data_IF_619311862303
#
_entry.id   IF_619311862303
#
_cell.length_a   1.000
_cell.length_b   1.000
_cell.length_c   1.000
_cell.angle_alpha   90.00
_cell.angle_beta   90.00
_cell.angle_gamma   90.00
#
_symmetry.space_group_name_H-M   'P 1'
#
loop_
_entity.id
_entity.type
_entity.pdbx_description
1 polymer ?
#
# COMPACT_ATOMS: atom_id res chain seq x y z
N UNK A 1 -57.96 -81.84 44.28
CA UNK A 1 -56.40 -82.23 44.56
C UNK A 1 -55.74 -81.33 44.09
N UNK A 2 -55.80 -79.73 44.69
CA UNK A 2 -55.08 -78.66 44.55
C UNK A 2 -54.51 -78.03 44.94
N UNK A 3 -53.05 -78.18 44.95
CA UNK A 3 -52.22 -77.87 45.78
C UNK A 3 -52.02 -76.41 45.51
N UNK A 4 -51.99 -75.29 46.88
CA UNK A 4 -51.96 -73.76 46.93
C UNK A 4 -50.23 -73.98 47.17
N UNK A 5 -49.63 -73.14 46.16
CA UNK A 5 -48.08 -73.00 46.81
C UNK A 5 -48.25 -71.59 47.08
N UNK A 6 -47.88 -71.51 48.43
CA UNK A 6 -47.50 -69.67 48.52
C UNK A 6 -46.19 -69.26 48.35
N UNK A 7 -46.38 -68.15 47.84
CA UNK A 7 -44.95 -67.30 47.26
C UNK A 7 -45.04 -66.08 48.56
N UNK A 8 -43.65 -66.44 49.07
CA UNK A 8 -43.19 -65.02 50.13
C UNK A 8 -42.45 -64.32 49.35
N UNK A 9 -43.08 -62.90 49.65
CA UNK A 9 -42.20 -61.73 49.07
C UNK A 9 -41.79 -60.93 49.92
N UNK A 10 -40.15 -60.82 49.42
CA UNK A 10 -39.38 -60.45 50.07
C UNK A 10 -39.35 -58.95 49.72
N UNK A 11 -39.55 -57.84 50.66
CA UNK A 11 -39.29 -56.26 50.38
C UNK A 11 -38.00 -56.07 50.52
N UNK A 12 -36.93 -55.60 49.78
CA UNK A 12 -36.03 -54.89 49.86
C UNK A 12 -35.77 -53.97 49.82
N UNK A 13 -35.46 -52.87 51.22
CA UNK A 13 -35.17 -51.80 51.08
C UNK A 13 -34.05 -51.06 50.48
N UNK A 14 -34.17 -50.99 49.13
CA UNK A 14 -33.15 -50.22 48.41
C UNK A 14 -32.56 -49.00 48.77
N UNK A 15 -31.18 -48.54 49.80
CA UNK A 15 -30.77 -47.18 50.09
C UNK A 15 -30.38 -46.73 48.73
N UNK A 16 -30.83 -45.10 48.48
CA UNK A 16 -30.87 -44.55 47.35
C UNK A 16 -29.70 -43.57 48.01
N UNK A 17 -28.66 -43.51 47.58
CA UNK A 17 -27.57 -42.46 47.42
C UNK A 17 -27.89 -41.60 46.56
N UNK A 18 -27.78 -40.76 47.18
CA UNK A 18 -27.89 -38.44 46.61
C UNK A 18 -25.95 -39.03 46.27
N UNK A 19 -25.73 -39.23 45.23
CA UNK A 19 -24.15 -38.79 44.60
C UNK A 19 -24.83 -37.38 44.05
N UNK A 20 -24.10 -36.23 45.45
CA UNK A 20 -24.29 -34.75 44.85
C UNK A 20 -23.17 -34.62 44.09
N UNK A 21 -23.49 -34.51 42.55
CA UNK A 21 -22.34 -33.79 41.98
C UNK A 21 -22.21 -32.69 42.03
N UNK A 22 -21.15 -32.32 42.65
CA UNK A 22 -20.37 -30.91 42.54
C UNK A 22 -20.25 -30.77 41.67
N UNK A 23 -20.97 -29.67 41.14
CA UNK A 23 -20.20 -29.02 39.99
C UNK A 23 -19.20 -28.25 40.28
N UNK A 24 -17.60 -28.32 39.87
CA UNK A 24 -16.77 -27.66 39.61
C UNK A 24 -16.84 -26.50 39.34
N UNK A 25 -16.39 -25.13 39.72
CA UNK A 25 -17.20 -23.52 39.64
C UNK A 25 -16.94 -23.78 37.80
N UNK A 26 -16.92 -23.48 36.72
CA UNK A 26 -17.72 -22.87 35.25
C UNK A 26 -15.91 -21.71 36.22
N UNK A 27 -14.68 -21.72 35.61
CA UNK A 27 -13.62 -21.29 35.59
C UNK A 27 -14.04 -20.14 34.70
N UNK A 28 -14.68 -18.63 34.91
CA UNK A 28 -15.32 -17.75 34.65
C UNK A 28 -14.30 -17.27 33.52
N UNK A 29 -14.59 -17.90 32.44
CA UNK A 29 -13.75 -16.97 31.04
C UNK A 29 -13.54 -15.49 31.63
N UNK A 30 -12.36 -15.21 31.87
CA UNK A 30 -11.68 -13.96 32.34
C UNK A 30 -11.97 -13.22 30.96
N UNK A 31 -12.60 -11.73 31.66
CA UNK A 31 -13.19 -10.97 31.30
C UNK A 31 -12.49 -9.97 30.00
N UNK A 32 -12.42 -9.76 28.84
CA UNK A 32 -11.70 -9.29 27.88
C UNK A 32 -12.01 -7.35 28.58
N UNK A 33 -10.46 -7.21 28.40
CA UNK A 33 -10.49 -5.79 29.24
C UNK A 33 -9.95 -5.12 27.96
N UNK A 34 -9.81 -3.63 27.91
CA UNK A 34 -8.93 -2.90 27.62
C UNK A 34 -7.35 -3.06 27.63
N UNK A 35 -7.44 -2.85 29.12
CA UNK A 35 -5.68 -2.69 29.42
C UNK A 35 -5.33 -4.04 29.31
N UNK A 36 -5.59 -5.27 29.48
CA UNK A 36 -4.84 -6.43 28.94
C UNK A 36 -4.68 -7.16 27.39
N UNK A 37 -6.11 -6.37 27.43
CA UNK A 37 -6.57 -7.11 25.85
C UNK A 37 -6.09 -6.37 24.86
N UNK A 38 -7.02 -5.72 24.70
CA UNK A 38 -6.91 -4.85 23.72
C UNK A 38 -5.95 -3.57 23.18
N UNK A 39 -5.52 -2.69 24.30
CA UNK A 39 -4.25 -1.74 24.12
C UNK A 39 -3.39 -2.41 23.55
N UNK A 40 -2.86 -3.55 23.76
CA UNK A 40 -1.85 -4.40 23.31
C UNK A 40 -2.06 -4.14 21.76
N UNK A 41 -3.12 -4.49 20.89
CA UNK A 41 -3.51 -4.86 19.94
C UNK A 41 -3.41 -3.22 19.10
N UNK A 42 -3.91 -2.63 19.45
CA UNK A 42 -4.31 -1.09 19.12
C UNK A 42 -3.00 -0.21 18.94
N UNK A 43 -2.03 -0.71 20.04
CA UNK A 43 -0.47 -0.09 19.95
C UNK A 43 0.21 -0.57 18.99
N UNK A 44 0.10 -1.85 18.51
CA UNK A 44 0.72 -2.33 17.86
C UNK A 44 0.32 -2.10 16.10
N UNK A 45 -1.24 -2.12 16.29
CA UNK A 45 -1.31 -2.06 14.74
C UNK A 45 -2.20 -0.92 14.56
N UNK A 46 -2.66 0.20 15.40
CA UNK A 46 -3.35 1.38 15.11
C UNK A 46 -2.90 2.29 15.34
N UNK A 47 -1.84 2.51 16.19
CA UNK A 47 -1.22 3.87 16.45
C UNK A 47 -0.84 4.61 15.81
N UNK A 48 -0.04 3.79 14.42
CA UNK A 48 0.81 4.14 13.45
C UNK A 48 -0.06 5.29 12.56
N UNK A 49 -1.14 5.49 12.49
CA UNK A 49 -1.95 6.04 11.82
C UNK A 49 -3.45 6.47 12.85
N UNK A 50 -3.40 6.02 13.75
CA UNK A 50 -4.70 6.85 15.07
C UNK A 50 -3.83 7.49 16.00
N UNK A 51 -3.01 8.36 15.67
CA UNK A 51 -2.78 9.11 16.90
C UNK A 51 -2.77 11.00 16.35
N UNK A 52 -2.77 12.14 17.45
CA UNK A 52 -2.57 13.12 16.89
C UNK A 52 -1.36 13.58 15.80
N UNK A 53 -1.88 14.41 15.17
CA UNK A 53 -1.05 14.84 13.63
C UNK A 53 -0.84 13.60 12.90
N UNK A 54 -1.64 12.33 12.37
CA UNK A 54 -1.09 11.79 11.69
C UNK A 54 -2.92 11.72 10.85
N UNK A 55 -2.87 10.61 9.53
CA UNK A 55 -3.86 11.00 8.60
C UNK A 55 -5.48 10.32 9.43
N UNK A 56 -5.33 9.75 10.26
CA UNK A 56 -7.09 9.54 10.73
C UNK A 56 -7.33 10.45 11.30
N UNK A 57 -8.77 10.84 11.56
CA UNK A 57 -9.57 11.79 11.95
C UNK A 57 -9.82 11.01 13.64
N UNK A 58 -9.12 10.70 14.07
CA UNK A 58 -9.61 9.68 15.53
C UNK A 58 -8.28 9.38 15.76
N UNK A 59 -7.40 9.46 17.55
CA UNK A 59 -6.72 9.16 17.93
C UNK A 59 -7.12 7.64 18.66
N UNK A 60 -6.31 7.09 19.18
CA UNK A 60 -6.58 6.22 20.00
C UNK A 60 -5.64 5.20 21.24
N UNK A 61 -5.21 6.24 21.62
CA UNK A 61 -4.01 6.34 22.67
C UNK A 61 -3.88 5.70 23.91
N UNK A 62 -5.40 5.77 24.44
CA UNK A 62 -6.00 5.81 25.66
C UNK A 62 -7.25 5.35 26.05
N UNK A 63 -7.74 4.45 26.72
CA UNK A 63 -9.05 4.49 26.61
C UNK A 63 -10.27 5.09 26.30
N UNK A 64 -9.72 6.28 26.85
CA UNK A 64 -11.44 7.63 26.89
C UNK A 64 -11.00 8.05 25.32
N UNK A 65 -10.12 7.83 24.54
CA UNK A 65 -9.79 8.16 23.31
C UNK A 65 -10.72 7.11 22.35
N UNK A 66 -10.37 6.21 22.84
CA UNK A 66 -10.98 4.48 22.09
C UNK A 66 -12.28 4.42 22.22
N UNK A 67 -12.67 4.25 23.48
CA UNK A 67 -13.79 3.57 24.15
C UNK A 67 -15.30 4.52 23.27
N UNK A 68 -15.62 6.14 22.98
CA UNK A 68 -16.16 6.51 22.37
C UNK A 68 -16.36 5.33 20.62
N UNK A 69 -15.28 4.98 20.03
CA UNK A 69 -15.47 4.33 19.09
C UNK A 69 -15.49 2.84 18.46
N UNK A 70 -15.35 2.26 19.87
CA UNK A 70 -15.56 0.74 19.88
C UNK A 70 -16.22 0.02 19.12
N UNK A 71 -17.35 0.22 18.90
CA UNK A 71 -18.32 -0.33 17.99
C UNK A 71 -17.82 -0.36 16.27
N UNK A 72 -17.14 0.75 16.30
CA UNK A 72 -16.88 1.03 14.66
C UNK A 72 -15.61 0.43 14.32
N UNK A 73 -14.40 0.21 15.30
CA UNK A 73 -13.55 -0.22 15.29
C UNK A 73 -13.48 -1.57 14.93
N UNK A 74 -14.25 -2.65 16.27
CA UNK A 74 -15.24 -3.70 15.81
C UNK A 74 -15.74 -3.55 14.57
N UNK A 75 -16.60 -3.02 14.00
CA UNK A 75 -17.04 -3.21 12.32
C UNK A 75 -16.28 -3.31 11.37
N UNK A 76 -15.29 -2.12 11.47
CA UNK A 76 -13.89 -2.09 10.48
C UNK A 76 -12.69 -3.29 10.74
N UNK A 77 -12.68 -3.34 12.16
CA UNK A 77 -12.26 -4.69 11.73
C UNK A 77 -12.44 -6.37 11.59
N UNK A 78 -14.09 -6.38 12.00
CA UNK A 78 -14.53 -7.28 11.22
C UNK A 78 -14.61 -7.20 9.83
N UNK A 79 -14.70 -6.57 9.47
CA UNK A 79 -15.13 -6.17 7.44
C UNK A 79 -14.07 -5.91 6.85
N UNK A 80 -12.27 -6.32 7.46
CA UNK A 80 -11.40 -6.20 7.29
C UNK A 80 -10.70 -4.96 6.24
N UNK A 81 -11.75 -3.65 6.56
CA UNK A 81 -11.25 -2.18 6.29
C UNK A 81 -10.12 -2.05 7.14
N UNK A 82 -10.34 -2.35 8.03
CA UNK A 82 -9.12 -1.69 8.77
C UNK A 82 -8.36 -2.97 9.99
N UNK A 83 -6.98 -3.21 9.82
CA UNK A 83 -6.03 -2.50 9.45
C UNK A 83 -6.14 -2.29 7.34
N UNK A 84 -5.71 -0.88 7.11
CA UNK A 84 -5.60 -1.05 5.48
C UNK A 84 -5.06 -2.33 4.68
N UNK A 85 -5.68 -3.16 4.38
CA UNK A 85 -4.92 -4.43 3.58
C UNK A 85 -5.40 -5.04 2.76
N UNK A 86 -5.18 -5.43 1.49
CA UNK A 86 -6.39 -6.02 0.69
C UNK A 86 -5.63 -7.05 0.00
N UNK A 87 -4.70 -7.66 0.01
CA UNK A 87 -3.88 -9.03 -0.54
C UNK A 87 -4.86 -9.70 -0.17
N UNK A 88 -5.55 -10.60 -0.75
CA UNK A 88 -5.54 -12.23 -0.78
C UNK A 88 -5.01 -13.06 -0.10
N UNK A 89 -4.90 -13.46 0.66
CA UNK A 89 -4.39 -14.49 1.86
C UNK A 89 -3.94 -15.57 1.43
N UNK A 90 -4.38 -16.17 -0.52
CA UNK A 90 -4.15 -17.33 -0.71
C UNK A 90 -3.05 -17.16 -1.57
N UNK A 91 -2.39 -16.01 -1.55
CA UNK A 91 -1.31 -15.46 -2.91
C UNK A 91 -0.54 -14.77 -2.15
N UNK A 92 1.38 -15.04 -1.81
CA UNK A 92 1.95 -14.57 -1.44
C UNK A 92 2.09 -14.23 -0.23
N UNK A 93 3.64 -14.17 0.48
CA UNK A 93 3.69 -13.76 1.52
C UNK A 93 4.17 -12.17 1.92
N UNK A 94 4.09 -11.55 2.67
CA UNK A 94 4.45 -10.19 2.52
C UNK A 94 4.90 -10.05 3.78
N UNK A 95 6.33 -9.14 3.63
CA UNK A 95 6.97 -8.66 4.68
C UNK A 95 6.30 -7.20 5.83
N UNK A 96 5.26 -6.85 5.32
CA UNK A 96 4.51 -5.97 5.78
C UNK A 96 3.37 -5.85 5.87
N UNK A 97 2.74 -7.34 5.73
CA UNK A 97 1.73 -7.61 6.18
C UNK A 97 0.61 -6.91 7.49
N UNK A 98 -0.26 -6.14 7.49
CA UNK A 98 -0.97 -5.21 8.73
C UNK A 98 -1.90 -6.23 9.13
N UNK A 99 -2.76 -7.32 8.56
CA UNK A 99 -3.58 -8.25 8.72
C UNK A 99 -3.48 -8.23 10.19
N UNK A 100 -4.76 -7.75 11.22
CA UNK A 100 -4.96 -8.45 12.46
C UNK A 100 -5.43 -10.31 12.20
N UNK A 101 -4.49 -10.77 13.49
CA UNK A 101 -4.94 -12.20 13.27
C UNK A 101 -6.33 -12.60 13.78
N UNK A 102 -7.12 -13.44 13.40
CA UNK A 102 -8.44 -13.98 13.84
C UNK A 102 -8.60 -13.96 14.97
N UNK A 103 -7.55 -14.30 16.30
CA UNK A 103 -7.55 -14.23 17.81
C UNK A 103 -7.80 -12.72 17.46
N UNK A 104 -6.67 -11.60 17.41
CA UNK A 104 -7.10 -9.78 17.88
C UNK A 104 -8.24 -9.63 17.76
N UNK A 105 -8.89 -10.41 16.30
CA UNK A 105 -10.10 -9.73 15.36
C UNK A 105 -11.52 -10.32 16.86
N UNK A 106 -11.16 -11.17 17.30
CA UNK A 106 -12.25 -11.79 18.09
C UNK A 106 -12.33 -11.39 19.59
N UNK A 107 -10.67 -10.88 20.12
CA UNK A 107 -10.57 -10.09 20.87
C UNK A 107 -11.33 -9.41 20.83
N UNK A 108 -11.21 -7.72 19.98
CA UNK A 108 -11.93 -6.70 20.00
C UNK A 108 -13.02 -6.58 19.78
N UNK A 109 -13.80 -7.74 19.47
CA UNK A 109 -14.91 -7.81 19.22
C UNK A 109 -15.57 -8.27 20.20
N UNK A 110 -14.92 -9.56 21.33
CA UNK A 110 -15.36 -9.94 22.46
C UNK A 110 -15.66 -8.73 23.56
N UNK A 111 -14.38 -7.88 23.52
CA UNK A 111 -14.43 -6.40 24.29
C UNK A 111 -15.56 -5.67 24.31
N UNK A 112 -15.77 -5.88 23.19
CA UNK A 112 -16.69 -4.62 22.27
C UNK A 112 -18.28 -5.37 23.05
N UNK A 113 -18.78 -6.10 22.91
CA UNK A 113 -19.67 -7.51 22.71
C UNK A 113 -19.79 -7.33 24.91
N UNK A 114 -18.46 -7.16 25.25
CA UNK A 114 -19.12 -7.08 27.04
C UNK A 114 -18.92 -5.47 27.27
N UNK A 115 -19.38 -4.78 26.65
CA UNK A 115 -19.32 -3.43 27.18
C UNK A 115 -18.62 -2.79 27.07
N UNK A 116 -17.09 -2.52 26.33
CA UNK A 116 -15.94 -2.41 26.23
C UNK A 116 -15.70 -2.11 27.94
N UNK A 117 -15.24 -3.06 28.77
CA UNK A 117 -14.71 -2.48 29.68
C UNK A 117 -13.38 -2.23 29.88
N UNK A 118 -12.82 -1.39 31.12
CA UNK A 118 -11.50 -0.51 30.90
C UNK A 118 -10.83 -1.78 31.14
N UNK A 119 -10.69 -2.33 32.65
CA UNK A 119 -9.79 -3.44 32.79
C UNK A 119 -9.12 -2.97 34.31
N UNK A 120 -8.05 -3.65 34.74
CA UNK A 120 -7.04 -3.11 35.72
C UNK A 120 -6.41 -1.99 34.87
N UNK A 121 -5.53 -0.79 35.80
CA UNK A 121 -4.80 0.05 34.95
C UNK A 121 -3.26 -0.41 35.41
N UNK A 122 -3.17 -1.65 36.38
CA UNK A 122 -2.00 -2.10 35.94
C UNK A 122 -1.72 -2.70 35.13
N UNK A 123 -2.81 -3.75 34.76
CA UNK A 123 -2.17 -4.42 33.30
C UNK A 123 -2.20 -3.60 31.94
N UNK A 124 -2.14 -2.13 32.09
CA UNK A 124 -1.93 -1.17 30.90
C UNK A 124 -0.38 -1.55 30.57
N UNK A 125 -0.12 -1.63 29.38
CA UNK A 125 1.00 -1.74 28.37
C UNK A 125 1.64 -0.12 28.36
N UNK A 126 2.87 -0.01 28.54
CA UNK A 126 3.54 0.98 28.25
C UNK A 126 3.31 1.56 26.68
N UNK A 127 2.94 2.31 26.66
CA UNK A 127 2.62 3.22 25.43
C UNK A 127 3.56 3.14 24.25
N UNK A 128 3.68 2.87 22.96
CA UNK A 128 4.64 3.16 22.19
C UNK A 128 5.22 4.48 22.09
N UNK A 129 6.40 4.50 22.11
CA UNK A 129 7.14 5.90 21.66
C UNK A 129 7.34 6.20 20.31
N UNK A 130 6.46 7.72 20.05
CA UNK A 130 6.84 8.01 18.37
C UNK A 130 7.74 9.04 18.19
N UNK A 131 8.75 9.32 17.85
CA UNK A 131 9.63 9.93 17.44
C UNK A 131 9.56 10.53 16.52
N UNK A 132 9.72 11.82 16.15
CA UNK A 132 9.52 12.78 15.11
C UNK A 132 10.93 12.94 14.54
N UNK A 133 11.62 11.81 14.83
CA UNK A 133 12.98 11.82 14.24
C UNK A 133 12.67 10.60 12.50
N UNK A 134 13.67 10.56 11.99
CA UNK A 134 13.54 9.70 11.07
C UNK A 134 13.27 8.25 11.04
N UNK A 135 12.37 7.21 10.73
CA UNK A 135 11.67 6.02 10.76
C UNK A 135 13.02 5.72 10.78
N UNK A 136 13.99 5.72 9.81
CA UNK A 136 15.36 4.96 9.68
C UNK A 136 16.39 5.79 10.41
N UNK A 137 16.05 6.29 11.46
CA UNK A 137 17.09 6.61 12.11
C UNK A 137 18.14 5.64 13.16
N UNK A 138 17.77 4.25 13.01
CA UNK A 138 18.90 3.29 13.36
C UNK A 138 20.04 3.25 12.42
N UNK A 139 19.76 3.93 11.13
CA UNK A 139 21.07 3.60 10.23
C UNK A 139 21.50 4.94 10.51
N UNK A 140 21.51 5.92 11.13
CA UNK A 140 21.87 6.94 11.66
C UNK A 140 21.35 8.11 10.89
N UNK A 141 21.56 9.23 11.08
CA UNK A 141 21.18 10.78 10.07
C UNK A 141 21.02 10.47 8.67
N UNK A 142 20.22 10.78 7.53
CA UNK A 142 20.41 10.91 6.58
C UNK A 142 21.72 11.46 5.70
N UNK A 143 22.82 11.20 4.99
CA UNK A 143 23.17 11.44 4.16
C UNK A 143 23.09 12.62 3.91
N UNK A 144 21.74 12.71 3.21
CA UNK A 144 21.22 13.86 1.79
C UNK A 144 19.54 14.33 3.01
N UNK A 145 19.34 15.20 3.12
CA UNK A 145 18.12 16.02 3.15
C UNK A 145 17.86 16.81 1.91
N UNK A 146 16.47 16.17 1.02
CA UNK A 146 16.21 16.76 0.02
C UNK A 146 14.74 17.22 0.80
N UNK A 147 14.98 19.07 0.50
CA UNK A 147 13.23 19.28 0.57
C UNK A 147 12.82 19.89 -0.46
N UNK A 148 11.28 19.74 -0.70
CA UNK A 148 10.23 20.61 -1.74
C UNK A 148 10.63 22.32 -1.44
N UNK A 149 11.12 22.82 -2.76
CA UNK A 149 11.68 24.33 -2.98
C UNK A 149 10.84 25.19 -2.06
N UNK A 150 9.79 24.93 -1.95
CA UNK A 150 8.41 25.68 -1.47
C UNK A 150 7.84 25.23 -0.26
N UNK A 151 7.02 25.73 0.57
CA UNK A 151 6.05 25.56 1.16
C UNK A 151 4.83 25.70 0.59
N UNK A 152 3.88 24.62 0.62
CA UNK A 152 2.55 24.72 -0.22
C UNK A 152 1.34 24.82 0.72
N UNK A 153 0.51 25.88 0.06
CA UNK A 153 -0.79 26.18 1.37
C UNK A 153 -1.93 24.91 0.52
N UNK A 154 -2.61 24.56 1.82
CA UNK A 154 -3.43 23.50 1.19
C UNK A 154 -4.78 24.35 1.57
N UNK A 155 -5.45 24.22 0.76
CA UNK A 155 -7.37 25.19 1.21
C UNK A 155 -7.90 24.05 2.17
N UNK A 156 -8.64 24.73 3.02
CA UNK A 156 -9.76 23.89 3.85
C UNK A 156 -10.89 23.19 2.99
N UNK A 157 -11.18 22.92 1.92
CA UNK A 157 -11.91 22.19 1.29
C UNK A 157 -11.68 22.07 -0.14
N UNK A 158 -12.15 21.38 -0.90
CA UNK A 158 -12.16 21.54 -2.95
C UNK A 158 -11.58 20.68 -2.89
N UNK A 159 -11.51 19.44 -4.37
CA UNK A 159 -10.70 18.76 -4.59
C UNK A 159 -8.89 19.28 -5.76
N UNK A 160 -7.91 18.77 -4.54
CA UNK A 160 -6.64 19.44 -5.24
C UNK A 160 -6.07 18.47 -6.49
N UNK A 161 -5.74 19.08 -7.32
CA UNK A 161 -5.02 18.50 -8.42
C UNK A 161 -3.21 18.29 -7.99
N UNK A 162 -3.19 17.19 -8.23
CA UNK A 162 -1.45 16.43 -8.41
C UNK A 162 -0.51 18.14 -8.70
N UNK A 163 0.36 18.29 -7.90
CA UNK A 163 1.38 19.32 -7.66
C UNK A 163 2.80 18.87 -7.75
N UNK A 164 3.56 19.38 -8.91
CA UNK A 164 4.82 18.55 -9.18
C UNK A 164 5.89 20.23 -8.78
N UNK A 165 6.79 19.76 -8.10
CA UNK A 165 8.11 20.70 -7.50
C UNK A 165 9.36 19.48 -7.78
N UNK A 166 10.27 20.24 -8.55
CA UNK A 166 11.42 19.76 -8.80
C UNK A 166 12.83 20.40 -8.26
N UNK A 167 13.54 19.42 -7.54
CA UNK A 167 14.71 20.15 -6.98
C UNK A 167 16.14 19.22 -7.87
N UNK A 168 16.88 20.31 -7.95
CA UNK A 168 18.23 19.66 -9.01
C UNK A 168 18.87 18.97 -8.21
N UNK A 169 19.44 17.65 -8.58
CA UNK A 169 20.43 17.12 -7.82
C UNK A 169 21.72 17.45 -8.12
N UNK A 170 22.34 17.97 -6.77
CA UNK A 170 23.89 18.27 -7.17
C UNK A 170 24.44 17.39 -7.10
N UNK A 171 24.70 16.28 -6.58
CA UNK A 171 25.90 15.21 -6.57
C UNK A 171 26.18 14.73 -7.86
N UNK A 172 27.75 15.10 -7.53
CA UNK A 172 28.91 14.97 -8.55
C UNK A 172 29.55 14.06 -9.18
N UNK A 173 28.51 12.58 -8.60
CA UNK A 173 28.61 11.04 -9.22
C UNK A 173 27.00 10.49 -8.78
N UNK A 174 27.21 9.07 -9.56
CA UNK A 174 26.21 8.02 -9.39
C UNK A 174 26.57 7.87 -7.76
N UNK A 175 25.44 7.55 -7.00
CA UNK A 175 25.42 7.19 -5.83
C UNK A 175 24.41 6.00 -5.58
N UNK A 176 24.42 4.87 -4.88
CA UNK A 176 22.90 4.56 -4.24
C UNK A 176 23.01 4.04 -3.13
N UNK A 177 21.51 4.57 -2.74
CA UNK A 177 20.92 4.84 -1.84
C UNK A 177 20.85 3.19 -0.89
N UNK A 178 21.21 3.18 0.18
CA UNK A 178 20.59 1.81 0.98
C UNK A 178 19.63 2.11 1.86
N UNK A 179 18.79 3.56 2.03
CA UNK A 179 17.55 3.56 2.52
C UNK A 179 17.13 4.98 2.11
N UNK A 180 15.61 5.03 1.99
CA UNK A 180 14.86 6.29 1.88
C UNK A 180 13.82 6.98 2.44
N UNK A 181 13.55 7.78 2.57
CA UNK A 181 12.07 8.24 3.77
C UNK A 181 11.86 9.24 3.12
N UNK A 182 10.19 9.66 3.28
CA UNK A 182 9.51 10.23 2.75
C UNK A 182 9.05 11.23 4.12
N UNK A 183 9.33 12.26 4.55
CA UNK A 183 8.65 13.16 5.69
C UNK A 183 8.04 14.44 4.93
N UNK A 184 6.76 14.26 5.18
CA UNK A 184 5.79 15.36 4.75
C UNK A 184 5.87 16.14 6.24
N UNK A 185 5.98 17.36 6.02
CA UNK A 185 5.82 18.73 7.07
C UNK A 185 4.43 18.41 7.47
N UNK A 186 3.21 18.29 6.63
CA UNK A 186 2.09 17.69 7.85
C UNK A 186 1.27 16.53 6.82
N UNK A 187 1.28 15.72 7.91
CA UNK A 187 0.75 14.28 7.54
C UNK A 187 -0.46 14.07 7.74
N UNK A 188 -1.12 14.82 8.32
CA UNK A 188 -2.80 15.05 8.36
C UNK A 188 -3.23 15.38 6.60
N UNK A 189 -2.20 15.90 5.65
CA UNK A 189 -2.92 16.34 4.59
C UNK A 189 -2.37 16.26 3.69
N UNK A 190 -1.39 15.80 3.70
CA UNK A 190 -0.39 15.18 2.67
C UNK A 190 -1.28 13.12 2.40
N UNK A 191 -1.78 13.50 1.29
CA UNK A 191 -2.56 11.89 0.88
C UNK A 191 -1.96 10.93 0.62
N UNK A 192 -0.93 11.30 -0.45
CA UNK A 192 0.60 10.77 -0.84
C UNK A 192 0.89 11.41 -1.53
N UNK A 193 2.70 11.11 -1.84
CA UNK A 193 3.61 11.52 -2.24
C UNK A 193 4.32 10.34 -3.11
N UNK A 194 4.65 11.01 -4.74
CA UNK A 194 5.65 9.81 -5.15
C UNK A 194 6.76 10.94 -5.65
N UNK A 195 8.21 10.14 -5.32
CA UNK A 195 8.85 10.96 -5.44
C UNK A 195 9.78 9.80 -6.29
N UNK A 196 10.46 10.88 -7.34
CA UNK A 196 11.15 10.52 -8.95
C UNK A 196 12.70 10.99 -9.16
N UNK A 197 13.21 10.15 -9.57
CA UNK A 197 14.09 11.02 -10.28
C UNK A 197 13.60 11.29 -11.60
N UNK A 198 13.87 12.47 -12.21
CA UNK A 198 13.48 13.07 -13.47
C UNK A 198 14.40 13.78 -14.08
N UNK A 199 14.27 14.16 -15.59
CA UNK A 199 14.71 15.23 -16.63
C UNK A 199 13.79 15.98 -16.57
N UNK A 200 14.22 17.39 -17.00
CA UNK A 200 13.55 18.17 -17.31
C UNK A 200 13.30 18.03 -18.91
N UNK A 201 11.77 18.26 -18.96
CA UNK A 201 11.28 18.23 -20.73
C UNK A 201 12.04 19.24 -21.59
N UNK A 202 12.45 18.70 -22.38
CA UNK A 202 12.75 19.52 -24.27
C UNK A 202 12.23 20.90 -24.03
N UNK A 203 13.11 22.24 -23.83
CA UNK A 203 12.27 23.84 -23.86
C UNK A 203 11.04 23.99 -22.77
N UNK A 204 12.07 23.42 -21.78
CA UNK A 204 11.22 23.67 -19.89
C UNK A 204 12.29 24.33 -19.04
N UNK A 205 12.38 25.14 -18.07
CA UNK A 205 12.89 25.18 -17.11
C UNK A 205 12.11 25.37 -15.93
N UNK A 206 12.77 25.21 -14.78
CA UNK A 206 11.93 25.76 -13.54
C UNK A 206 11.96 27.13 -13.23
N UNK A 207 10.10 27.17 -12.87
CA UNK A 207 10.25 28.55 -12.04
C UNK A 207 10.94 28.92 -10.78
N UNK A 208 10.32 29.92 -9.94
CA UNK A 208 10.77 30.37 -8.91
C UNK A 208 10.52 28.95 -7.58
N UNK A 209 9.61 28.70 -8.20
CA UNK A 209 8.69 27.53 -7.29
C UNK A 209 9.06 26.36 -7.11
N UNK A 210 10.18 25.89 -8.15
CA UNK A 210 10.42 24.56 -8.94
C UNK A 210 9.27 23.94 -9.96
N UNK A 211 8.30 24.53 -10.23
CA UNK A 211 7.71 23.64 -11.20
C UNK A 211 7.89 24.40 -12.27
N UNK A 212 7.50 23.02 -13.84
CA UNK A 212 8.01 23.55 -14.61
C UNK A 212 7.15 24.75 -15.43
N UNK A 213 7.68 25.72 -16.07
CA UNK A 213 7.58 26.60 -17.23
C UNK A 213 8.00 26.28 -18.49
N UNK A 214 7.54 26.77 -19.57
CA UNK A 214 7.40 26.84 -20.90
C UNK A 214 8.58 27.77 -21.38
N UNK A 215 9.87 27.42 -22.10
CA UNK A 215 10.62 28.22 -22.57
C UNK A 215 10.37 29.09 -23.89
N UNK A 216 9.71 30.25 -23.61
CA UNK A 216 9.28 31.23 -25.07
C UNK A 216 10.27 30.99 -25.99
N UNK A 217 9.52 30.72 -27.47
CA UNK A 217 10.28 30.63 -28.65
C UNK A 217 11.25 29.18 -28.98
N UNK A 218 11.14 28.37 -27.75
CA UNK A 218 11.61 27.24 -28.43
C UNK A 218 10.68 26.05 -28.57
N UNK A 219 11.15 25.93 -29.63
CA UNK A 219 9.73 24.58 -30.76
C UNK A 219 10.06 23.15 -29.84
N UNK A 220 8.92 22.91 -29.68
CA UNK A 220 8.94 21.14 -29.44
C UNK A 220 8.62 20.57 -30.62
N UNK A 221 9.65 19.27 -30.54
CA UNK A 221 9.22 18.32 -31.50
C UNK A 221 7.99 17.22 -31.32
N UNK A 222 7.04 17.50 -30.66
CA UNK A 222 5.94 16.77 -29.80
C UNK A 222 5.29 16.45 -30.19
N UNK A 223 4.47 16.86 -31.54
CA UNK A 223 3.12 17.03 -32.00
C UNK A 223 2.13 18.04 -31.02
N UNK A 224 2.60 19.14 -30.34
CA UNK A 224 1.96 20.21 -29.10
C UNK A 224 1.07 18.67 -28.83
N UNK A 225 1.43 17.92 -27.98
CA UNK A 225 1.16 17.22 -26.40
C UNK A 225 1.04 18.39 -25.68
N UNK A 226 -0.01 18.79 -24.74
CA UNK A 226 -0.22 19.26 -23.69
C UNK A 226 0.59 18.89 -22.46
N UNK A 227 0.76 18.10 -22.72
CA UNK A 227 1.00 16.43 -21.11
C UNK A 227 2.92 16.39 -21.30
N UNK A 228 3.26 17.42 -20.83
CA UNK A 228 5.04 17.09 -20.21
C UNK A 228 5.20 16.27 -19.50
N UNK A 229 5.08 14.77 -19.51
CA UNK A 229 5.78 13.71 -19.01
C UNK A 229 6.96 13.75 -18.87
N UNK A 230 8.04 13.78 -18.01
CA UNK A 230 9.25 13.59 -17.98
C UNK A 230 9.53 12.78 -18.90
N UNK A 231 10.38 12.64 -20.11
CA UNK A 231 10.28 11.79 -20.88
C UNK A 231 11.26 10.49 -20.57
N UNK A 232 12.00 11.24 -19.72
CA UNK A 232 13.17 10.31 -18.80
C UNK A 232 12.51 10.53 -17.01
N UNK A 233 11.83 9.49 -16.62
CA UNK A 233 11.94 9.40 -15.00
C UNK A 233 12.04 7.78 -14.52
N UNK A 234 12.15 7.92 -13.39
CA UNK A 234 12.22 6.54 -12.38
C UNK A 234 11.75 7.16 -11.38
N UNK A 235 10.93 6.09 -10.32
CA UNK A 235 10.45 6.17 -9.47
C UNK A 235 12.06 5.44 -7.80
N UNK A 236 11.69 6.82 -7.09
CA UNK A 236 12.81 6.39 -6.08
C UNK A 236 11.78 5.79 -4.89
N UNK A 237 10.54 6.57 -4.48
CA UNK A 237 9.69 6.25 -3.32
C UNK A 237 8.31 6.79 -4.05
N UNK A 238 7.37 6.21 -2.96
CA UNK A 238 6.06 6.33 -2.86
C UNK A 238 5.79 6.60 -1.21
N UNK A 239 5.21 7.69 -1.09
CA UNK A 239 4.49 8.24 0.36
C UNK A 239 3.47 7.98 0.42
N UNK A 240 2.52 6.95 1.19
CA UNK A 240 0.93 6.95 1.63
C UNK A 240 0.84 6.74 3.10
N UNK A 241 0.22 6.93 3.89
CA UNK A 241 -0.11 6.94 5.36
C UNK A 241 0.36 5.78 6.15
N UNK A 242 1.02 5.63 6.60
CA UNK A 242 1.53 4.29 7.30
C UNK A 242 2.94 3.86 6.48
N UNK A 243 3.05 4.18 5.39
CA UNK A 243 4.52 3.57 4.75
C UNK A 243 4.95 5.15 4.65
N UNK A 244 6.36 5.05 4.62
CA UNK A 244 6.80 6.85 3.97
C UNK A 244 8.84 6.48 3.99
N UNK A 245 8.85 5.06 4.20
CA UNK A 245 10.70 4.81 4.11
C UNK A 245 10.59 3.26 3.18
N UNK A 246 11.69 3.30 3.21
CA UNK A 246 12.47 2.19 2.22
C UNK A 246 13.98 1.51 2.72
N UNK A 247 13.69 0.44 3.20
CA UNK A 247 15.67 0.09 3.28
C UNK A 247 15.67 -0.92 2.19
N UNK A 248 16.49 -0.83 1.30
CA UNK A 248 17.04 -1.68 1.21
C UNK A 248 17.96 -3.22 1.58
N UNK A 249 17.94 -4.32 0.99
CA UNK A 249 18.79 -5.08 1.54
C UNK A 249 19.57 -5.06 1.31
N UNK A 250 20.61 -5.89 2.00
CA UNK A 250 22.47 -5.62 1.80
C UNK A 250 22.63 -6.01 0.60
N UNK A 251 24.00 -4.89 0.17
CA UNK A 251 24.14 -5.41 -1.40
C UNK A 251 23.40 -5.38 -2.56
N UNK A 252 22.55 -4.35 -2.09
CA UNK A 252 21.13 -3.84 -3.09
C UNK A 252 20.92 -2.24 -3.30
N UNK A 253 21.28 -1.45 -4.07
CA UNK A 253 20.76 0.02 -3.76
C UNK A 253 19.96 0.40 -5.27
N UNK A 254 19.27 1.86 -5.10
CA UNK A 254 18.89 2.37 -5.59
C UNK A 254 20.34 3.42 -6.13
N UNK A 255 19.91 3.90 -7.83
CA UNK A 255 21.14 4.62 -7.94
C UNK A 255 20.47 5.74 -8.64
N UNK A 256 21.05 7.43 -7.77
CA UNK A 256 21.05 7.98 -8.76
C UNK A 256 22.18 8.92 -9.00
N UNK A 257 22.07 9.41 -10.64
CA UNK A 257 22.43 10.15 -11.10
C UNK A 257 22.55 11.86 -11.27
N UNK A 258 24.04 12.32 -11.57
CA UNK A 258 24.05 13.40 -11.75
C UNK A 258 23.39 13.92 -12.97
N UNK A 259 23.34 14.96 -12.62
CA UNK A 259 21.98 15.97 -14.13
C UNK A 259 20.49 15.75 -13.51
N UNK A 260 19.92 14.82 -13.30
CA UNK A 260 18.61 14.75 -12.85
C UNK A 260 18.08 15.12 -11.62
N UNK A 261 16.64 15.35 -11.61
CA UNK A 261 15.82 16.47 -11.05
C UNK A 261 15.42 15.23 -10.05
N UNK A 262 15.01 15.60 -8.34
CA UNK A 262 13.85 15.19 -7.56
C UNK A 262 12.84 15.33 -7.88
N UNK A 263 11.78 14.77 -8.30
CA UNK A 263 10.43 15.39 -8.49
C UNK A 263 9.69 14.90 -7.70
N UNK A 264 9.04 15.64 -6.86
CA UNK A 264 8.16 15.51 -6.05
C UNK A 264 6.16 15.91 -6.72
N UNK A 265 5.74 14.53 -6.16
CA UNK A 265 4.51 14.69 -7.47
C UNK A 265 3.24 14.19 -6.07
N UNK A 266 3.04 15.34 -5.50
CA UNK A 266 1.89 15.55 -4.21
C UNK A 266 0.42 15.52 -4.69
N UNK A 267 -0.15 15.01 -3.91
CA UNK A 267 -1.52 14.91 -3.51
C UNK A 267 -1.80 15.40 -2.18
N UNK A 268 -2.98 16.30 -2.28
CA UNK A 268 -2.99 16.72 -1.24
C UNK A 268 -4.91 16.33 -0.59
N UNK A 269 -5.32 16.42 0.34
CA UNK A 269 -6.41 16.25 1.13
C UNK A 269 -7.07 17.78 1.92
N UNK A 270 -7.80 18.23 1.79
CA UNK A 270 -8.30 19.10 2.88
C UNK A 270 -8.86 18.16 3.65
N UNK A 271 -8.82 19.13 5.30
CA UNK A 271 -9.28 18.83 6.50
C UNK A 271 -9.93 19.93 7.26
N UNK A 272 -10.64 20.27 6.38
CA UNK A 272 -11.41 21.76 7.26
C UNK A 272 -11.20 22.90 7.32
N UNK A 273 -9.97 23.02 7.39
CA UNK A 273 -9.26 23.76 7.83
C UNK A 273 -7.85 24.07 7.06
N UNK A 274 -7.35 25.52 6.80
CA UNK A 274 -6.32 26.05 5.77
C UNK A 274 -5.09 25.38 6.46
N UNK A 275 -3.95 24.58 5.88
CA UNK A 275 -2.55 24.14 6.41
C UNK A 275 -1.64 24.50 5.69
N UNK A 276 -0.71 23.61 5.80
CA UNK A 276 0.65 24.20 5.04
C UNK A 276 1.58 23.65 4.62
N UNK A 277 2.46 23.01 4.15
CA UNK A 277 3.20 21.60 3.78
C UNK A 277 4.57 21.99 3.10
N UNK A 278 5.19 21.70 3.78
CA UNK A 278 6.65 21.58 2.71
C UNK A 278 7.38 19.83 3.18
N UNK A 279 6.49 18.96 2.18
CA UNK A 279 7.82 17.46 2.36
C UNK A 279 8.95 17.40 1.94
N UNK A 280 9.89 16.89 2.54
CA UNK A 280 11.62 16.45 2.43
C UNK A 280 11.45 14.94 2.26
N UNK A 281 13.20 14.67 1.76
CA UNK A 281 12.89 13.10 1.77
C UNK A 281 14.62 13.53 2.61
N UNK A 282 14.78 11.83 3.11
CA UNK A 282 15.71 11.61 3.87
C UNK A 282 16.47 10.46 2.81
N UNK A 283 17.96 10.87 2.68
CA UNK A 283 18.67 9.58 1.45
C UNK A 283 19.67 8.96 2.73
N UNK A 284 19.85 7.67 2.80
CA UNK A 284 21.28 7.10 2.97
C UNK A 284 21.73 6.20 2.19
N UNK A 285 22.89 6.80 2.22
CA UNK A 285 23.98 5.98 0.69
C UNK A 285 25.08 5.37 1.24
N UNK A 286 25.25 3.98 0.54
CA UNK A 286 25.99 3.02 0.46
C UNK A 286 27.53 3.67 0.10
N UNK A 287 28.36 3.51 1.41
CA UNK A 287 29.95 3.41 1.44
C UNK A 287 30.69 2.96 0.23
N UNK A 288 30.26 1.76 0.10
CA UNK A 288 30.36 0.65 -0.77
C UNK A 288 30.02 0.54 -1.99
N UNK A 289 30.50 -0.24 -3.25
CA UNK A 289 29.71 -0.40 -4.26
C UNK A 289 28.58 -1.70 -4.07
N UNK A 290 27.72 -1.70 -4.94
CA UNK A 290 26.34 -2.44 -4.76
C UNK A 290 26.79 -3.67 -5.15
N UNK A 291 26.02 -4.78 -5.41
CA UNK A 291 25.97 -6.18 -5.74
C UNK A 291 24.89 -5.71 -6.98
N UNK A 292 23.55 -5.71 -6.40
CA UNK A 292 22.51 -5.08 -7.38
C UNK A 292 22.04 -4.50 -7.61
N UNK A 293 21.40 -3.35 -8.33
CA UNK A 293 20.65 -2.35 -8.69
C UNK A 293 19.24 -2.45 -9.15
N UNK A 294 18.53 -1.53 -7.96
CA UNK A 294 17.03 -2.11 -7.62
C UNK A 294 16.34 -1.65 -8.99
N UNK A 295 15.22 -1.78 -9.75
CA UNK A 295 15.23 -1.07 -10.10
C UNK A 295 13.05 -1.05 -10.23
N UNK A 296 12.20 -0.14 -10.13
CA UNK A 296 11.29 0.03 -10.55
C UNK A 296 10.16 0.03 -11.50
N UNK A 297 9.50 -0.51 -12.09
CA UNK A 297 8.56 -0.71 -13.50
C UNK A 297 7.26 -0.95 -13.34
N UNK A 298 6.53 -0.45 -14.37
CA UNK A 298 5.45 -0.41 -14.25
C UNK A 298 4.97 -1.77 -15.79
N UNK A 299 4.11 -2.77 -15.41
CA UNK A 299 3.61 -3.86 -16.51
C UNK A 299 3.08 -3.17 -17.47
N UNK A 300 2.54 -1.70 -17.75
CA UNK A 300 1.94 -1.21 -19.07
C UNK A 300 3.15 -1.00 -19.70
N UNK A 301 4.37 -0.56 -19.47
CA UNK A 301 5.95 0.17 -19.75
C UNK A 301 6.15 -0.61 -21.63
N UNK A 302 5.85 -1.58 -21.57
CA UNK A 302 6.51 -2.20 -23.00
C UNK A 302 6.26 -3.44 -23.86
N UNK A 303 4.61 -4.03 -22.91
CA UNK A 303 4.09 -5.10 -23.07
C UNK A 303 2.65 -4.90 -23.95
N UNK A 304 2.26 -5.88 -24.29
CA UNK A 304 1.18 -6.09 -25.21
C UNK A 304 -0.11 -5.50 -23.80
N UNK A 305 -0.84 -5.42 -24.48
CA UNK A 305 -2.70 -4.89 -23.47
C UNK A 305 -3.88 -5.73 -24.19
N UNK A 306 -4.57 -6.30 -23.46
CA UNK A 306 -5.92 -6.99 -24.30
C UNK A 306 -7.11 -6.03 -23.26
N UNK A 307 -7.99 -5.36 -24.16
CA UNK A 307 -8.82 -4.72 -23.58
C UNK A 307 -10.19 -5.30 -23.87
N UNK A 308 -11.10 -5.79 -22.92
CA UNK A 308 -12.39 -6.91 -22.93
C UNK A 308 -12.02 -7.84 -24.02
N UNK A 309 -11.10 -8.72 -23.31
CA UNK A 309 -10.59 -9.19 -24.38
C UNK A 309 -10.06 -9.62 -26.27
N UNK A 310 -10.22 -8.35 -26.52
CA UNK A 310 -9.64 -7.75 -27.65
C UNK A 310 -8.13 -7.43 -27.36
N UNK A 311 -7.14 -7.81 -28.55
CA UNK A 311 -5.33 -7.32 -28.13
C UNK A 311 -5.89 -6.07 -28.81
N UNK A 312 -4.68 -4.81 -27.96
CA UNK A 312 -4.56 -3.75 -28.14
C UNK A 312 -3.39 -3.00 -29.00
N UNK A 313 -3.20 -3.27 -30.24
CA UNK A 313 -1.82 -3.16 -31.17
C UNK A 313 -1.83 -1.75 -31.41
N UNK A 314 -0.47 -1.64 -31.36
CA UNK A 314 -0.23 -0.54 -31.85
C UNK A 314 -0.48 0.44 -33.15
N UNK A 315 -0.76 1.43 -33.71
CA UNK A 315 -1.33 1.62 -34.92
C UNK A 315 0.02 1.73 -35.76
N UNK A 316 -0.15 2.24 -36.79
CA UNK A 316 1.00 2.62 -38.15
C UNK A 316 1.55 4.08 -37.35
N UNK A 317 3.17 3.88 -37.35
CA UNK A 317 3.77 5.22 -36.65
C UNK A 317 3.71 5.32 -35.10
N UNK A 318 3.50 4.81 -34.49
CA UNK A 318 2.48 4.40 -32.90
C UNK A 318 3.83 4.03 -32.39
N UNK A 319 4.48 4.45 -31.21
CA UNK A 319 5.51 3.28 -30.40
C UNK A 319 4.84 2.54 -29.36
N UNK A 320 3.64 3.23 -29.23
CA UNK A 320 2.56 2.25 -27.87
C UNK A 320 0.96 2.35 -28.35
N UNK A 321 0.73 1.06 -28.25
CA UNK A 321 -0.81 0.52 -28.24
C UNK A 321 -1.52 2.05 -27.19
N UNK A 322 -2.54 2.13 -27.82
CA UNK A 322 -3.50 3.07 -27.30
C UNK A 322 -4.73 2.39 -26.93
N UNK A 323 -4.73 2.16 -25.54
CA UNK A 323 -5.66 1.47 -25.00
C UNK A 323 -6.66 2.46 -25.07
N UNK A 324 -8.26 1.49 -25.32
CA UNK A 324 -9.53 2.21 -25.63
C UNK A 324 -9.89 2.90 -23.99
N UNK A 325 -10.63 3.67 -24.09
CA UNK A 325 -11.64 4.56 -22.78
C UNK A 325 -12.08 3.73 -22.21
N UNK A 326 -12.47 3.87 -21.17
CA UNK A 326 -13.81 3.07 -20.58
C UNK A 326 -14.55 3.52 -20.36
N UNK A 327 -15.95 2.71 -21.40
CA UNK A 327 -16.96 3.24 -21.86
C UNK A 327 -18.35 3.58 -20.61
N UNK A 328 -19.10 4.51 -20.82
CA UNK A 328 -19.72 5.01 -19.54
C UNK A 328 -20.67 3.59 -18.99
N UNK A 329 -20.90 3.64 -17.89
CA UNK A 329 -21.81 2.83 -17.06
C UNK A 329 -21.02 1.18 -17.21
N UNK A 330 -20.02 1.21 -17.66
CA UNK A 330 -18.98 -0.01 -17.57
C UNK A 330 -18.86 -0.52 -16.26
N UNK A 331 -19.59 -1.46 -15.72
CA UNK A 331 -19.63 -1.87 -14.17
C UNK A 331 -18.78 -2.85 -14.06
N UNK A 332 -17.89 -3.91 -15.29
CA UNK A 332 -16.39 -4.12 -15.15
C UNK A 332 -15.59 -4.82 -16.43
N UNK A 333 -15.24 -3.47 -16.53
CA UNK A 333 -14.44 -3.22 -17.95
C UNK A 333 -13.19 -3.80 -17.66
N UNK A 334 -12.59 -4.74 -18.23
CA UNK A 334 -11.46 -5.35 -18.14
C UNK A 334 -10.07 -5.07 -18.73
N UNK A 335 -9.15 -4.94 -18.07
CA UNK A 335 -7.61 -4.91 -18.60
C UNK A 335 -6.82 -5.51 -18.21
N UNK A 336 -5.95 -6.37 -19.30
CA UNK A 336 -4.91 -7.00 -19.25
C UNK A 336 -3.57 -5.98 -20.02
N UNK A 337 -2.33 -6.09 -18.87
CA UNK A 337 -1.15 -5.57 -19.36
C UNK A 337 -0.66 -6.61 -18.96
N UNK A 338 1.10 -6.74 -20.21
CA UNK A 338 1.96 -7.68 -20.15
C UNK A 338 3.37 -7.19 -20.74
N UNK A 339 4.19 -7.52 -19.27
CA UNK A 339 5.62 -6.90 -20.03
C UNK A 339 6.61 -8.60 -19.46
N UNK A 340 7.39 -8.50 -21.17
CA UNK A 340 8.33 -9.67 -20.98
C UNK A 340 9.73 -9.85 -20.29
N UNK A 341 10.16 -10.49 -19.58
CA UNK A 341 11.69 -10.58 -19.00
C UNK A 341 12.62 -11.09 -20.42
N UNK A 342 13.58 -10.48 -20.77
CA UNK A 342 14.50 -10.44 -21.74
C UNK A 342 15.60 -11.05 -20.98
N UNK A 343 15.82 -11.21 -19.77
CA UNK A 343 16.45 -11.75 -18.81
C UNK A 343 16.12 -11.94 -17.46
N UNK A 344 17.02 -12.95 -16.94
CA UNK A 344 16.50 -12.64 -15.45
C UNK A 344 16.69 -12.08 -14.10
N UNK A 345 15.75 -12.24 -13.56
CA UNK A 345 15.86 -11.02 -12.55
C UNK A 345 15.39 -11.73 -11.23
N UNK A 346 15.47 -10.54 -10.09
CA UNK A 346 14.81 -11.09 -8.87
C UNK A 346 13.98 -10.11 -8.35
N UNK A 347 12.90 -10.36 -8.22
CA UNK A 347 11.30 -9.60 -8.12
C UNK A 347 11.19 -9.80 -6.36
N UNK A 348 11.33 -8.06 -5.95
CA UNK A 348 10.97 -7.84 -4.38
C UNK A 348 9.89 -7.32 -3.65
N UNK A 349 9.06 -6.33 -4.68
CA UNK A 349 8.17 -6.24 -4.43
C UNK A 349 6.44 -6.11 -5.76
N UNK A 350 5.01 -5.95 -5.41
CA UNK A 350 4.16 -5.56 -6.23
C UNK A 350 3.52 -4.26 -5.79
N UNK A 351 2.93 -3.31 -6.43
CA UNK A 351 2.64 -2.26 -6.21
C UNK A 351 1.25 -1.79 -6.80
N UNK A 352 0.02 -2.54 -6.97
CA UNK A 352 -1.25 -2.38 -7.97
C UNK A 352 -1.69 -0.62 -8.02
N UNK A 353 -1.53 -0.13 -9.12
CA UNK A 353 -2.33 1.51 -8.70
C UNK A 353 -3.07 1.34 -10.32
N UNK A 354 -4.21 2.01 -9.53
CA UNK A 354 -5.87 2.76 -10.42
C UNK A 354 -6.16 3.89 -9.72
N UNK A 355 -6.96 4.55 -10.33
CA UNK A 355 -7.82 5.52 -9.58
C UNK A 355 -9.18 5.36 -9.04
N UNK A 356 -9.81 6.07 -8.94
CA UNK A 356 -11.15 5.65 -8.78
C UNK A 356 -12.67 5.29 -8.79
N UNK A 357 -11.96 4.74 -10.16
CA UNK A 357 -12.83 3.47 -10.55
C UNK A 357 -12.28 2.01 -10.83
N UNK A 358 -10.94 1.93 -10.35
CA UNK A 358 -10.26 0.82 -9.95
C UNK A 358 -11.00 -0.38 -9.09
N UNK A 359 -10.99 -1.50 -9.18
CA UNK A 359 -11.90 -2.09 -8.71
C UNK A 359 -11.14 -3.75 -8.16
N UNK A 360 -10.47 -4.37 -9.14
CA UNK A 360 -9.27 -5.03 -8.91
C UNK A 360 -8.09 -5.21 -9.37
N UNK A 361 -7.23 -5.87 -9.12
CA UNK A 361 -5.61 -6.21 -9.86
C UNK A 361 -5.55 -7.21 -9.41
N UNK A 362 -4.88 -7.89 -10.11
CA UNK A 362 -3.87 -9.17 -10.30
C UNK A 362 -2.80 -10.00 -10.71
N UNK A 363 -1.07 -9.59 -10.33
CA UNK A 363 -0.53 -10.39 -11.10
C UNK A 363 0.02 -11.79 -10.99
N UNK A 364 -0.23 -11.77 -12.51
CA UNK A 364 0.66 -13.53 -12.93
C UNK A 364 1.59 -13.72 -13.03
N UNK A 365 2.18 -14.32 -12.96
CA UNK A 365 3.32 -14.67 -13.42
C UNK A 365 3.85 -15.88 -13.98
N UNK A 366 4.08 -15.88 -15.72
CA UNK A 366 3.64 -16.94 -16.62
C UNK A 366 5.04 -17.01 -17.04
N UNK A 367 5.73 -18.31 -16.89
CA UNK A 367 6.93 -19.00 -17.23
C UNK A 367 7.21 -19.81 -18.75
N UNK A 368 8.54 -19.53 -19.02
CA UNK A 368 8.76 -20.17 -20.42
C UNK A 368 8.07 -20.86 -21.09
N UNK A 369 7.56 -22.25 -20.07
CA UNK A 369 7.13 -23.41 -19.99
C UNK A 369 5.21 -23.39 -20.25
N UNK A 370 4.54 -22.22 -20.29
CA UNK A 370 3.46 -22.07 -20.16
C UNK A 370 2.95 -21.98 -19.22
N UNK A 371 3.68 -22.16 -17.67
CA UNK A 371 2.83 -22.55 -16.38
C UNK A 371 2.60 -20.92 -15.46
N UNK A 372 1.47 -20.62 -15.01
CA UNK A 372 0.94 -19.48 -14.66
C UNK A 372 0.81 -19.56 -13.10
N UNK A 373 1.68 -18.51 -12.76
CA UNK A 373 1.86 -18.36 -11.10
C UNK A 373 0.94 -17.05 -10.93
N UNK A 374 -0.11 -17.25 -9.66
CA UNK A 374 -1.24 -15.92 -9.20
C UNK A 374 0.18 -15.18 -8.51
N UNK A 375 1.03 -14.29 -8.33
CA UNK A 375 1.88 -13.76 -6.98
C UNK A 375 1.16 -12.93 -6.27
N UNK A 376 0.07 -12.07 -6.70
CA UNK A 376 -0.80 -11.35 -6.21
C UNK A 376 -2.16 -11.08 -6.59
N UNK A 377 -2.44 -11.36 -5.28
CA UNK A 377 -4.41 -10.68 -5.88
C UNK A 377 -4.81 -9.80 -4.90
N UNK A 378 -5.34 -8.30 -5.60
CA UNK A 378 -6.03 -7.93 -4.68
C UNK A 378 -7.39 -7.37 -5.43
N UNK A 379 -8.20 -8.43 -4.35
CA UNK A 379 -9.75 -8.28 -5.07
C UNK A 379 -10.94 -7.32 -5.19
N UNK A 380 -10.23 -6.26 -3.82
CA UNK A 380 -11.29 -5.10 -3.58
C UNK A 380 -10.23 -4.19 -3.41
N UNK A 381 -9.80 -3.30 -4.34
CA UNK A 381 -8.98 -2.41 -4.42
C UNK A 381 -9.32 -0.93 -3.89
N UNK A 382 -8.88 -0.36 -3.11
CA UNK A 382 -9.11 1.04 -2.85
C UNK A 382 -8.47 2.29 -3.23
N UNK A 383 -8.93 3.39 -3.97
CA UNK A 383 -7.84 4.49 -4.15
C UNK A 383 -7.33 5.42 -3.23
N UNK A 384 -7.78 5.00 -2.06
CA UNK A 384 -7.30 5.53 -0.97
C UNK A 384 -6.09 4.77 -0.11
N UNK A 385 -5.93 3.36 -0.73
CA UNK A 385 -4.68 3.08 0.35
C UNK A 385 -4.21 2.29 -1.09
N UNK A 386 -2.69 2.82 -1.66
CA UNK A 386 -2.27 2.61 -2.75
C UNK A 386 -0.60 1.74 -1.96
N UNK A 387 -1.05 0.74 -1.69
CA UNK A 387 -0.09 -0.39 -0.94
C UNK A 387 1.16 -0.72 -1.59
N UNK A 388 1.89 -0.79 -1.00
CA UNK A 388 2.98 -1.63 -1.63
C UNK A 388 3.30 -2.92 -0.96
N UNK A 389 3.80 -4.29 -1.51
CA UNK A 389 3.40 -5.68 -0.94
C UNK A 389 4.98 -6.42 -1.19
N UNK A 390 5.92 -6.30 -0.03
CA UNK A 390 7.31 -6.59 0.03
C UNK A 390 6.41 -8.24 0.23
N UNK A 391 7.81 -8.74 -0.60
CA UNK A 391 7.89 -10.41 -0.68
C UNK A 391 8.79 -10.66 0.86
N UNK A 392 8.38 -11.50 1.52
CA UNK A 392 9.14 -11.87 2.54
C UNK A 392 10.31 -12.94 1.96
N UNK A 393 10.08 -13.56 1.02
CA UNK A 393 11.22 -14.25 -0.19
C UNK A 393 11.02 -13.68 -1.49
N UNK A 394 12.18 -13.10 -1.85
CA UNK A 394 12.24 -12.68 -3.37
C UNK A 394 11.63 -14.10 -4.04
N UNK A 395 11.43 -13.64 -5.47
CA UNK A 395 11.08 -14.71 -6.64
C UNK A 395 12.05 -13.94 -7.58
N UNK A 396 12.52 -15.67 -8.52
CA UNK A 396 13.58 -15.37 -9.50
C UNK A 396 12.58 -15.37 -10.64
N UNK A 397 12.79 -14.86 -11.51
CA UNK A 397 11.67 -14.59 -12.73
C UNK A 397 13.09 -14.79 -13.98
N UNK A 398 13.54 -16.24 -14.07
CA UNK A 398 14.05 -16.29 -15.68
C UNK A 398 13.66 -15.79 -16.69
N UNK A 399 14.69 -15.68 -17.50
CA UNK A 399 14.58 -15.09 -18.89
C UNK A 399 13.34 -16.01 -19.98
N UNK A 400 12.69 -14.78 -20.94
CA UNK A 400 11.94 -15.85 -21.46
C UNK A 400 9.85 -15.57 -20.89
N UNK A 401 10.39 -15.47 -19.36
CA UNK A 401 8.99 -15.40 -18.67
C UNK A 401 8.37 -14.23 -19.01
N UNK A 402 7.21 -13.72 -18.34
CA UNK A 402 6.34 -12.67 -18.46
C UNK A 402 5.63 -12.27 -16.89
N UNK A 403 5.69 -10.55 -16.48
CA UNK A 403 4.64 -10.56 -15.45
C UNK A 403 3.57 -10.27 -16.33
N UNK A 404 2.35 -10.54 -15.93
CA UNK A 404 1.12 -10.10 -16.36
C UNK A 404 0.00 -9.33 -15.46
N UNK A 405 -0.44 -8.29 -15.56
CA UNK A 405 -1.93 -7.46 -14.44
C UNK A 405 -2.87 -7.86 -15.22
N UNK A 406 -3.99 -8.20 -14.46
CA UNK A 406 -5.26 -8.39 -15.20
C UNK A 406 -6.22 -8.14 -13.75
N UNK A 407 -6.80 -6.37 -14.67
CA UNK A 407 -7.81 -5.66 -13.39
C UNK A 407 -8.94 -5.26 -14.29
N UNK A 408 -9.60 -4.56 -13.42
CA UNK A 408 -11.10 -4.01 -13.61
C UNK A 408 -11.58 -3.27 -13.42
N UNK A 409 -12.80 -2.53 -13.95
CA UNK A 409 -12.65 -0.74 -13.39
C UNK A 409 -14.36 -0.73 -13.55
N UNK A 410 -14.81 0.06 -12.67
CA UNK A 410 -15.92 0.26 -12.33
C UNK A 410 -16.41 1.67 -12.72
N UNK A 411 -16.88 1.93 -13.35
CA UNK A 411 -17.23 3.32 -14.57
C UNK A 411 -18.97 3.34 -13.91
N UNK A 412 -19.70 2.38 -13.45
CA UNK A 412 -21.31 2.28 -13.02
C UNK A 412 -21.40 3.22 -11.95
N UNK A 413 -22.98 3.57 -11.97
CA UNK A 413 -23.66 4.75 -10.94
C UNK A 413 -23.56 3.01 -9.62
N UNK A 414 -22.92 2.41 -9.29
CA UNK A 414 -22.47 1.45 -8.11
C UNK A 414 -21.61 1.56 -7.39
N UNK A 415 -20.61 2.15 -8.48
CA UNK A 415 -19.45 2.64 -8.12
C UNK A 415 -19.58 3.97 -6.85
N UNK A 416 -19.22 3.50 -5.64
CA UNK A 416 -19.82 5.31 -5.08
C UNK A 416 -18.75 6.39 -4.81
N UNK A 417 -17.51 6.50 -5.48
CA UNK A 417 -16.48 7.02 -5.65
C UNK A 417 -16.18 7.63 -7.13
N UNK A 418 -17.22 6.79 -8.01
CA UNK A 418 -17.17 7.42 -9.20
C UNK A 418 -17.61 8.73 -9.50
N UNK A 419 -17.14 9.97 -9.81
CA UNK A 419 -17.57 11.59 -9.89
C UNK A 419 -18.19 11.62 -11.56
N UNK A 420 -18.26 10.43 -12.59
CA UNK A 420 -19.00 11.18 -13.74
C UNK A 420 -19.21 9.56 -14.58
N UNK A 421 -20.24 9.07 -13.95
CA UNK A 421 -20.69 7.53 -14.57
C UNK A 421 -21.23 7.58 -15.86
N UNK A 422 -21.55 8.80 -16.00
CA UNK A 422 -22.04 9.13 -17.55
C UNK A 422 -21.25 9.38 -19.01
N UNK A 423 -20.26 9.33 -18.33
CA UNK A 423 -19.08 9.65 -19.10
C UNK A 423 -17.65 8.70 -19.71
N UNK A 424 -17.21 9.18 -20.59
CA UNK A 424 -16.25 8.37 -21.37
C UNK A 424 -15.03 8.32 -20.47
N UNK A 425 -13.86 7.51 -19.73
CA UNK A 425 -13.21 8.04 -18.76
C UNK A 425 -11.55 7.54 -19.97
N UNK A 426 -10.67 8.51 -19.68
CA UNK A 426 -9.52 8.84 -20.30
C UNK A 426 -8.53 8.27 -19.73
N UNK A 427 -7.37 8.06 -19.97
CA UNK A 427 -6.29 7.84 -19.65
C UNK A 427 -5.08 8.91 -19.15
N UNK A 428 -5.04 9.56 -18.11
CA UNK A 428 -4.20 10.55 -17.52
C UNK A 428 -4.28 10.38 -16.24
N UNK A 429 -3.47 11.95 -15.66
CA UNK A 429 -2.89 11.40 -14.29
C UNK A 429 -3.69 12.00 -13.11
N UNK A 430 -4.63 12.83 -13.17
CA UNK A 430 -5.57 12.99 -12.66
C UNK A 430 -6.19 11.91 -11.65
N UNK A 431 -6.99 12.22 -10.55
CA UNK A 431 -7.88 10.57 -9.78
C UNK A 431 -9.18 10.75 -10.89
N UNK A 432 -9.53 12.00 -11.05
CA UNK A 432 -10.80 11.80 -12.57
C UNK A 432 -10.69 11.02 -13.41
N UNK A 433 -9.62 10.97 -13.99
CA UNK A 433 -9.31 10.26 -15.09
C UNK A 433 -8.83 8.72 -14.45
N UNK A 434 -8.17 8.01 -15.62
CA UNK A 434 -7.67 6.57 -14.73
C UNK A 434 -6.66 6.03 -15.59
N UNK A 435 -5.78 5.36 -13.98
CA UNK A 435 -4.67 4.75 -14.56
C UNK A 435 -4.66 2.96 -14.35
N UNK A 436 -3.84 2.58 -15.18
CA UNK A 436 -3.31 1.18 -15.18
C UNK A 436 -2.14 0.72 -14.95
N UNK A 437 -1.47 0.84 -13.52
CA UNK A 437 -0.18 0.72 -13.64
C UNK A 437 0.40 -0.51 -12.77
N UNK A 438 0.76 -1.81 -12.86
CA UNK A 438 1.05 -2.62 -12.37
C UNK A 438 2.46 -2.42 -12.20
N UNK A 439 2.89 -1.62 -10.95
CA UNK A 439 4.43 -1.73 -10.44
C UNK A 439 4.86 -2.81 -9.73
N UNK A 440 5.93 -2.92 -10.31
CA UNK A 440 6.80 -3.84 -9.43
C UNK A 440 8.72 -3.73 -9.56
N UNK A 441 8.82 -3.99 -8.30
CA UNK A 441 10.55 -4.37 -7.80
C UNK A 441 11.32 -4.96 -8.05
N UNK A 442 12.44 -4.51 -9.03
CA UNK A 442 13.39 -5.91 -9.08
C UNK A 442 14.45 -5.51 -9.48
N UNK A 443 15.48 -6.33 -9.01
CA UNK A 443 17.17 -5.86 -9.14
C UNK A 443 17.67 -6.76 -10.79
N UNK A 444 18.55 -6.09 -10.90
CA UNK A 444 19.79 -6.69 -11.87
C UNK A 444 21.20 -6.48 -11.52
N UNK A 445 21.75 -7.78 -11.64
CA UNK A 445 23.02 -7.85 -11.90
C UNK A 445 23.82 -6.55 -12.06
N UNK A 446 24.95 -5.92 -10.74
CA UNK A 446 25.92 -4.35 -11.92
C UNK A 446 27.08 -5.38 -13.00
N UNK A 447 27.12 -4.06 -13.82
CA UNK A 447 27.75 -4.95 -15.01
C UNK A 447 29.15 -5.05 -14.09
N UNK A 448 30.03 -6.46 -14.71
CA UNK A 448 31.33 -6.94 -13.48
C UNK A 448 31.37 -7.37 -13.01
N UNK A 449 30.40 -8.03 -12.35
CA UNK A 449 30.50 -8.77 -10.64
C UNK A 449 29.75 -9.76 -10.82
N UNK A 450 30.10 -10.93 -10.78
CA UNK A 450 29.09 -12.16 -10.81
C UNK A 450 28.16 -12.08 -9.95
N UNK A 451 27.20 -12.89 -10.67
CA UNK A 451 25.78 -13.58 -9.65
C UNK A 451 25.98 -13.84 -8.29
N UNK A 452 26.20 -14.05 -7.25
CA UNK A 452 26.55 -14.71 -6.00
C UNK A 452 25.35 -15.68 -6.40
N UNK A 453 25.96 -17.00 -6.49
CA UNK A 453 25.00 -18.34 -6.41
C UNK A 453 24.99 -18.45 -4.98
N UNK A 454 23.64 -18.35 -4.64
CA UNK A 454 23.00 -18.85 -3.53
C UNK A 454 22.16 -20.39 -3.58
#
# INVERSE_FOLDING_TARGET
MTKRVQTRTTVAVGALAVLAFGGAPDAAAEEVTYTADVAPILYENCLVCHRPGQVAPMAFRDYAETRPWARAIRDKVLSGEMPPWFADPRYGTWLNDRRLTQEEMDTIAAWVDAGAPLGDPADLPEPPAFSDNWALGDMGDPDLIVPMPVTVEVPADGEQAYQQYYVKNDLPEDRFIKGIEVRPGNRAAVHHAVIDMARLPPCSRLDARGQIEPIDGCERDDGGQQFVFARESYKLIGYAPGKGFQRYRPGTGKRISPGWYYRFDQHYTPIGTPQTDRTEIGLWFHDEAVETEMIQKMVSGSGAFIAEDVEVIAGAGQRRPRVPNIPPHAGNWKLVATTPFTESVTLFALAPHMHLRGKDMKYVLVRPDGSEETLLSVPNYDFNWQLFYELVEPIEIEAGSKLMTIGHFDNSLRNRYNPAPDREVFWAEQSWDEMFNGFYEYSVAMPGKPQTEN
#
